data_IF_730654955122
#
_entry.id   IF_730654955122
#
_cell.length_a   1.000
_cell.length_b   1.000
_cell.length_c   1.000
_cell.angle_alpha   90.00
_cell.angle_beta   90.00
_cell.angle_gamma   90.00
#
_symmetry.space_group_name_H-M   'P 1'
#
loop_
_entity.id
_entity.type
_entity.pdbx_description
1 polymer ?
#
# COMPACT_ATOMS: atom_id res chain seq x y z
N UNK A 1 -7.04 16.28 22.79
CA UNK A 1 -6.45 15.16 22.82
C UNK A 1 -5.52 14.61 21.90
N UNK A 2 -4.30 14.20 21.55
CA UNK A 2 -3.45 13.95 20.89
C UNK A 2 -3.40 13.67 19.63
N UNK A 3 -2.81 15.19 19.20
CA UNK A 3 -2.05 15.39 18.15
C UNK A 3 -0.18 15.09 18.26
N UNK A 4 -0.38 13.71 18.10
CA UNK A 4 1.11 13.66 18.22
C UNK A 4 1.20 12.46 17.13
N UNK A 5 0.96 12.25 16.20
CA UNK A 5 1.15 11.31 15.04
C UNK A 5 1.82 12.01 13.77
N UNK A 6 2.25 13.23 13.77
CA UNK A 6 3.19 13.57 12.66
C UNK A 6 4.38 13.15 12.75
N UNK A 7 4.96 11.90 13.11
CA UNK A 7 6.19 11.24 12.61
C UNK A 7 6.61 10.72 11.27
N UNK A 8 7.50 11.52 10.37
CA UNK A 8 8.09 11.73 9.33
C UNK A 8 7.79 10.07 8.73
N UNK A 9 6.56 10.10 7.80
CA UNK A 9 5.94 9.06 7.49
C UNK A 9 7.16 8.51 6.18
N UNK A 10 8.47 8.04 6.79
CA UNK A 10 8.91 7.05 5.93
C UNK A 10 8.19 6.19 5.25
N UNK A 11 7.68 6.22 3.92
CA UNK A 11 6.97 5.06 3.15
C UNK A 11 7.76 3.82 2.58
N UNK A 12 7.29 3.45 3.45
CA UNK A 12 7.63 1.80 3.54
C UNK A 12 7.07 1.30 2.71
N UNK A 13 8.15 0.22 2.49
CA UNK A 13 8.21 -0.06 0.77
C UNK A 13 8.17 -2.06 1.01
N UNK A 14 7.14 -2.27 0.31
CA UNK A 14 6.64 -3.67 0.12
C UNK A 14 7.31 -4.07 -1.60
N UNK A 15 8.43 -4.82 -2.01
CA UNK A 15 8.62 -5.83 -3.00
C UNK A 15 8.57 -7.25 -3.21
N UNK A 16 7.59 -6.97 -4.39
CA UNK A 16 7.16 -8.48 -4.71
C UNK A 16 8.46 -8.87 -5.58
N UNK A 17 8.85 -10.12 -4.67
CA UNK A 17 9.80 -10.70 -5.02
C UNK A 17 9.78 -11.51 -6.53
N UNK A 18 10.99 -11.47 -7.15
CA UNK A 18 11.07 -12.37 -8.98
C UNK A 18 11.71 -13.95 -8.42
N UNK A 19 12.59 -13.81 -7.09
CA UNK A 19 13.15 -15.40 -7.29
C UNK A 19 12.76 -15.69 -5.71
N UNK A 20 13.24 -17.20 -5.15
CA UNK A 20 12.66 -17.30 -3.73
C UNK A 20 13.02 -16.62 -2.59
N UNK A 21 12.77 -16.55 -2.04
CA UNK A 21 12.84 -15.71 -0.48
C UNK A 21 12.56 -16.30 0.49
N UNK A 22 13.30 -16.08 1.93
CA UNK A 22 12.77 -16.67 3.24
C UNK A 22 12.77 -15.51 4.24
N UNK A 23 11.85 -15.45 4.85
CA UNK A 23 11.92 -14.37 5.70
C UNK A 23 13.20 -14.60 7.13
N UNK A 24 13.64 -12.83 7.03
CA UNK A 24 14.97 -13.05 8.09
C UNK A 24 14.66 -13.40 9.56
N UNK A 25 13.60 -13.28 9.83
CA UNK A 25 12.87 -13.55 11.34
C UNK A 25 12.28 -14.62 11.84
N UNK A 26 11.16 -15.29 10.74
CA UNK A 26 10.49 -16.07 11.39
C UNK A 26 11.38 -17.27 10.57
N UNK A 27 11.99 -17.60 9.90
CA UNK A 27 12.58 -18.65 9.00
C UNK A 27 11.30 -19.18 7.80
N UNK A 28 10.46 -18.67 7.66
CA UNK A 28 9.63 -19.15 6.72
C UNK A 28 9.73 -18.75 5.30
N UNK A 29 9.80 -20.06 4.16
CA UNK A 29 10.38 -20.63 3.07
C UNK A 29 8.78 -19.18 2.47
N UNK A 30 8.81 -18.27 2.03
CA UNK A 30 7.99 -17.36 1.20
C UNK A 30 7.91 -17.39 -0.26
N UNK A 31 8.90 -18.35 -0.72
CA UNK A 31 8.70 -18.82 -2.61
C UNK A 31 8.68 -17.36 -3.48
N UNK A 32 8.27 -17.84 -5.01
CA UNK A 32 8.47 -16.93 -5.79
C UNK A 32 7.15 -15.70 -5.47
N UNK A 33 7.11 -14.66 -5.92
CA UNK A 33 6.46 -13.47 -5.95
C UNK A 33 5.86 -13.16 -4.82
N UNK A 34 6.51 -13.63 -3.56
CA UNK A 34 6.33 -13.22 -2.16
C UNK A 34 6.09 -11.86 -1.80
N UNK A 35 5.86 -11.25 -1.45
CA UNK A 35 5.60 -10.05 -0.62
C UNK A 35 6.50 -9.65 0.77
N UNK A 36 7.49 -8.92 0.62
CA UNK A 36 8.97 -8.86 1.18
C UNK A 36 8.80 -7.17 1.72
N UNK A 37 8.85 -6.18 2.60
CA UNK A 37 9.56 -5.51 3.42
C UNK A 37 11.18 -5.87 3.53
N UNK A 38 12.58 -4.58 3.07
CA UNK A 38 13.79 -4.97 3.05
C UNK A 38 13.83 -4.09 4.66
N UNK A 39 14.62 -4.55 5.74
CA UNK A 39 15.39 -4.41 6.92
C UNK A 39 17.01 -4.57 6.70
N UNK A 40 17.43 -3.12 7.46
CA UNK A 40 18.86 -2.51 6.81
C UNK A 40 19.54 -4.14 8.04
N UNK A 41 19.05 -4.68 8.90
CA UNK A 41 19.97 -5.27 9.92
C UNK A 41 19.17 -6.82 9.96
N UNK A 42 17.74 -7.18 9.71
CA UNK A 42 17.15 -8.33 9.75
C UNK A 42 16.61 -8.92 7.87
N UNK A 43 17.36 -8.47 7.05
CA UNK A 43 16.98 -8.70 5.70
C UNK A 43 15.63 -8.55 5.05
N UNK A 44 15.47 -9.73 4.35
CA UNK A 44 13.88 -9.48 4.25
C UNK A 44 13.00 -9.79 4.78
N UNK A 45 11.70 -9.61 5.60
CA UNK A 45 11.12 -10.07 6.33
C UNK A 45 9.22 -10.03 5.62
N UNK A 46 8.72 -11.09 5.70
CA UNK A 46 7.56 -11.20 5.49
C UNK A 46 6.49 -10.55 6.12
N UNK A 47 5.38 -10.30 5.34
CA UNK A 47 3.91 -9.56 5.79
C UNK A 47 3.91 -9.08 7.25
N UNK A 48 3.85 -10.42 7.78
CA UNK A 48 3.02 -10.44 9.19
C UNK A 48 4.52 -9.78 10.16
N UNK A 49 6.23 -10.85 10.07
CA UNK A 49 7.07 -10.14 11.20
C UNK A 49 7.37 -8.89 10.52
N UNK A 50 6.57 -8.01 9.56
CA UNK A 50 6.51 -6.63 9.46
C UNK A 50 5.86 -5.84 9.39
N UNK A 51 4.68 -6.50 10.43
CA UNK A 51 3.29 -5.93 10.97
C UNK A 51 2.78 -4.95 9.62
N UNK A 52 2.63 -5.71 8.80
CA UNK A 52 2.21 -5.61 7.38
C UNK A 52 1.06 -5.98 6.88
N UNK A 53 0.57 -7.41 7.44
CA UNK A 53 -0.61 -8.32 6.84
C UNK A 53 -1.71 -7.51 7.23
N UNK A 54 -2.04 -7.12 7.97
CA UNK A 54 -3.37 -6.39 8.38
C UNK A 54 -3.80 -5.78 7.28
N UNK A 55 -2.72 -5.08 6.38
CA UNK A 55 -2.89 -3.79 5.46
C UNK A 55 -3.45 -4.70 4.14
N UNK A 56 -4.68 -3.90 3.69
CA UNK A 56 -5.51 -3.93 2.38
C UNK A 56 -4.78 -3.71 1.29
N UNK A 57 -4.49 -4.62 0.09
CA UNK A 57 -3.98 -4.32 -0.93
C UNK A 57 -4.79 -3.42 -2.44
N UNK A 58 -4.20 -2.25 -2.20
CA UNK A 58 -4.92 -1.23 -3.18
C UNK A 58 -4.44 -0.89 -4.41
N UNK A 59 -4.81 -1.07 -5.83
CA UNK A 59 -4.18 -1.13 -7.08
C UNK A 59 -3.94 0.60 -7.64
N UNK A 60 -2.74 0.88 -8.51
CA UNK A 60 -2.88 1.67 -9.12
C UNK A 60 -4.02 2.31 -10.05
N UNK A 61 -4.97 3.00 -9.84
CA UNK A 61 -5.65 3.87 -11.15
C UNK A 61 -6.73 4.78 -10.55
N UNK A 62 -7.39 4.92 -10.04
CA UNK A 62 -7.72 5.68 -9.34
C UNK A 62 -7.13 6.59 -8.27
N UNK A 63 -6.18 7.84 -8.71
CA UNK A 63 -5.47 8.84 -8.34
C UNK A 63 -6.03 9.76 -6.77
N UNK A 64 -7.98 9.75 -7.12
CA UNK A 64 -8.49 10.54 -5.63
C UNK A 64 -8.68 8.94 -4.46
N UNK A 65 -8.74 7.92 -4.96
CA UNK A 65 -8.47 6.95 -4.30
C UNK A 65 -7.45 6.29 -3.28
N UNK A 66 -6.36 6.42 -4.59
CA UNK A 66 -5.15 6.61 -3.62
C UNK A 66 -4.56 7.53 -2.85
N UNK A 67 -4.89 8.90 -3.23
CA UNK A 67 -4.35 9.75 -2.43
C UNK A 67 -5.57 9.95 -1.20
N UNK A 68 -6.90 9.47 -1.34
CA UNK A 68 -7.37 9.65 0.08
C UNK A 68 -6.97 8.46 1.12
N UNK A 69 -6.90 7.03 0.76
CA UNK A 69 -6.89 6.03 0.88
C UNK A 69 -5.77 6.05 1.77
N UNK A 70 -4.13 6.80 1.16
CA UNK A 70 -3.07 7.09 1.91
C UNK A 70 -3.24 8.31 2.70
N UNK A 71 -4.13 8.88 2.55
CA UNK A 71 -3.88 10.14 3.89
C UNK A 71 -4.80 9.74 4.98
N UNK A 72 -6.19 8.82 4.80
CA UNK A 72 -6.37 8.47 6.04
C UNK A 72 -5.85 7.23 7.09
N UNK A 73 -5.14 6.62 5.78
CA UNK A 73 -3.81 5.42 6.40
C UNK A 73 -3.64 5.69 7.70
N UNK A 74 -3.11 5.38 8.84
CA UNK A 74 -1.80 5.59 9.56
C UNK A 74 -1.01 4.93 9.22
N UNK A 75 -1.00 3.69 8.97
CA UNK A 75 0.31 3.51 8.01
C UNK A 75 0.35 3.01 6.84
N UNK A 76 0.87 2.88 6.00
CA UNK A 76 0.96 2.66 4.52
C UNK A 76 2.29 2.47 4.10
N UNK A 77 2.38 1.48 2.95
CA UNK A 77 3.73 0.90 2.38
C UNK A 77 3.08 0.79 0.86
N UNK A 78 4.15 1.78 0.00
CA UNK A 78 4.17 1.31 -1.11
C UNK A 78 4.54 -0.10 -2.11
N UNK A 79 3.88 -0.43 -2.76
CA UNK A 79 4.07 -2.00 -3.62
C UNK A 79 4.72 -1.80 -4.38
N UNK A 80 6.20 -2.52 -4.98
CA UNK A 80 7.05 -2.03 -5.77
C UNK A 80 7.03 -3.91 -6.40
N UNK A 81 7.23 -3.83 -8.09
CA UNK A 81 7.60 -5.18 -8.06
C UNK A 81 8.71 -4.76 -9.41
N UNK A 82 10.07 -5.60 -9.82
CA UNK A 82 10.45 -5.15 -11.22
C UNK A 82 10.05 -6.15 -12.16
N UNK A 83 10.33 -4.93 -12.94
CA UNK A 83 9.76 -4.87 -14.34
C UNK A 83 11.04 -5.70 -14.95
N UNK A 84 10.84 -6.48 -15.68
CA UNK A 84 11.89 -7.56 -16.54
C UNK A 84 11.74 -6.69 -18.01
N UNK A 85 11.13 -6.39 -18.68
CA UNK A 85 10.84 -5.39 -19.62
C UNK A 85 11.48 -3.81 -19.80
N UNK A 86 11.29 -3.25 -18.36
CA UNK A 86 11.48 -2.06 -18.10
C UNK A 86 12.84 -1.86 -17.61
N UNK A 87 13.66 -3.01 -16.83
CA UNK A 87 15.27 -3.00 -16.40
C UNK A 87 14.42 -1.70 -14.93
N UNK A 88 13.29 -1.91 -13.97
CA UNK A 88 13.17 -0.95 -12.88
C UNK A 88 12.23 -2.01 -11.95
N UNK A 89 12.29 -1.33 -10.91
CA UNK A 89 10.73 -1.29 -9.92
C UNK A 89 9.94 -0.17 -10.56
N UNK A 90 8.80 -1.20 -10.72
CA UNK A 90 7.14 -0.64 -10.82
C UNK A 90 6.56 -0.41 -10.16
N UNK A 91 6.16 0.59 -9.04
CA UNK A 91 4.70 0.84 -8.29
C UNK A 91 3.46 0.34 -8.85
N UNK A 92 3.27 -1.04 -7.95
CA UNK A 92 1.81 -1.69 -8.48
C UNK A 92 0.36 -1.23 -7.83
N UNK A 93 0.63 -0.33 -6.74
CA UNK A 93 -0.21 0.07 -5.68
C UNK A 93 0.06 0.85 -4.39
N UNK A 94 -0.50 0.44 -3.52
CA UNK A 94 -0.13 1.01 -2.13
C UNK A 94 -0.77 -0.27 -0.88
N UNK A 95 -0.48 -0.57 0.07
CA UNK A 95 -0.92 -1.08 1.42
C UNK A 95 -1.68 0.18 2.32
N UNK A 96 -2.78 -0.35 2.28
CA UNK A 96 -3.36 1.03 3.14
C UNK A 96 -4.49 0.02 4.50
N UNK A 97 -4.55 0.40 5.40
CA UNK A 97 -6.20 -0.01 6.18
C UNK A 97 -6.90 -0.14 5.52
N UNK A 98 -7.80 -1.50 6.23
CA UNK A 98 -9.48 -1.36 5.35
C UNK A 98 -10.26 -0.19 5.66
N UNK A 99 -9.94 -0.14 7.33
CA UNK A 99 -11.19 1.72 7.34
C UNK A 99 -11.01 2.93 6.51
N UNK A 100 -9.46 2.99 6.18
CA UNK A 100 -9.08 4.68 5.48
C UNK A 100 -9.65 3.78 3.64
N UNK A 101 -9.49 2.45 3.45
CA UNK A 101 -10.03 2.27 1.99
C UNK A 101 -11.30 2.58 2.18
N UNK A 102 -12.02 2.18 3.17
CA UNK A 102 -13.48 2.41 2.83
C UNK A 102 -13.95 3.68 3.10
N UNK A 103 -13.48 5.02 4.31
CA UNK A 103 -13.36 5.49 3.67
C UNK A 103 -13.10 6.89 2.57
N UNK A 104 -12.36 6.22 1.84
CA UNK A 104 -11.77 7.09 1.02
C UNK A 104 -12.91 6.41 -0.47
N UNK A 105 -13.25 5.27 -0.44
CA UNK A 105 -14.23 5.02 -1.18
C UNK A 105 -15.60 5.61 -0.92
N UNK A 106 -16.53 5.66 0.02
CA UNK A 106 -17.28 6.94 0.40
C UNK A 106 -17.02 8.39 -0.19
N UNK A 107 -16.19 8.65 0.46
CA UNK A 107 -16.09 10.18 0.09
C UNK A 107 -15.87 10.21 -1.79
N UNK A 108 -15.06 9.10 -2.22
CA UNK A 108 -15.09 9.07 -3.92
C UNK A 108 -16.56 8.78 -4.35
N UNK A 109 -17.62 8.24 -4.07
CA UNK A 109 -18.55 8.10 -4.26
C UNK A 109 -19.63 8.97 -4.40
N UNK A 110 -19.50 10.27 -2.66
CA UNK A 110 -20.12 11.06 -3.02
C UNK A 110 -19.36 12.29 -4.05
N UNK A 111 -18.37 12.37 -3.96
CA UNK A 111 -17.63 13.34 -5.05
C UNK A 111 -18.61 13.16 -6.80
N UNK A 112 -18.65 11.48 -6.55
CA UNK A 112 -19.30 11.39 -8.13
C UNK A 112 -20.79 11.56 -8.25
N UNK A 113 -21.63 11.57 -7.31
CA UNK A 113 -22.90 11.59 -7.37
C UNK A 113 -22.92 13.43 -7.71
N UNK A 114 -22.35 14.17 -6.67
CA UNK A 114 -22.15 15.43 -6.50
C UNK A 114 -22.14 15.67 -8.51
N UNK A 115 -20.83 15.47 -8.84
CA UNK A 115 -20.37 15.81 -10.14
C UNK A 115 -21.69 15.07 -11.21
N UNK A 116 -22.30 14.19 -11.02
CA UNK A 116 -23.36 13.82 -11.84
C UNK A 116 -24.43 14.87 -11.76
N UNK A 117 -24.82 15.39 -10.59
CA UNK A 117 -25.79 16.12 -10.27
C UNK A 117 -25.58 17.68 -11.12
N UNK A 118 -24.45 18.44 -10.65
CA UNK A 118 -23.98 19.64 -11.78
C UNK A 118 -24.09 19.50 -13.21
N UNK A 119 -23.98 17.71 -13.61
CA UNK A 119 -23.95 17.84 -15.17
C UNK A 119 -25.53 18.11 -15.63
N UNK A 120 -26.13 16.97 -15.15
CA UNK A 120 -27.53 17.19 -15.05
C UNK A 120 -28.67 18.77 -15.24
N UNK A 121 -28.22 19.75 -14.25
CA UNK A 121 -28.62 20.72 -13.96
C UNK A 121 -27.96 21.91 -15.08
N UNK A 122 -27.57 21.55 -16.11
CA UNK A 122 -27.16 21.97 -16.78
C UNK A 122 -27.49 21.56 -18.64
#
# INVERSE_FOLDING_TARGET
MNKEANKIKSDLKVFITTRESSCGECGEDLGRKAWITLEKDRGALCLSCADLDHLVFLPSGDAALTRRARKYSMLSAVVLKWSRARKRYERQGLLVEDQALEQAERECLADSEVRARRKNER
#
